data_IF_464019740800
#
_entry.id   IF_464019740800
#
_cell.length_a   1.000
_cell.length_b   1.000
_cell.length_c   1.000
_cell.angle_alpha   90.00
_cell.angle_beta   90.00
_cell.angle_gamma   90.00
#
_symmetry.space_group_name_H-M   'P 1'
#
loop_
_entity.id
_entity.type
_entity.pdbx_description
1 polymer ?
#
# COMPACT_ATOMS: atom_id res chain seq x y z
N UNK A 1 53.86 -88.80 41.85
CA UNK A 1 52.95 -87.95 42.30
C UNK A 1 52.79 -86.50 41.53
N UNK A 2 54.66 -86.40 41.54
CA UNK A 2 54.18 -84.77 40.83
C UNK A 2 53.33 -84.28 39.31
N UNK A 3 54.13 -85.87 38.22
CA UNK A 3 53.39 -85.75 36.63
C UNK A 3 51.92 -85.62 36.68
N UNK A 4 51.70 -86.34 37.75
CA UNK A 4 49.87 -86.76 38.21
C UNK A 4 49.13 -85.61 38.60
N UNK A 5 50.06 -84.84 39.49
CA UNK A 5 49.51 -83.04 39.58
C UNK A 5 49.60 -82.29 38.58
N UNK A 6 50.38 -82.39 37.79
CA UNK A 6 50.85 -81.74 36.60
C UNK A 6 49.94 -81.59 35.77
N UNK A 7 49.38 -83.21 35.50
CA UNK A 7 48.35 -83.43 34.10
C UNK A 7 47.02 -83.17 35.05
N UNK A 8 46.76 -83.16 36.24
CA UNK A 8 45.29 -82.47 36.66
C UNK A 8 45.25 -81.26 36.47
N UNK A 9 46.64 -80.71 37.04
CA UNK A 9 46.34 -78.99 36.77
C UNK A 9 46.08 -78.83 35.22
N UNK A 10 46.73 -78.48 34.36
CA UNK A 10 46.73 -79.10 32.67
C UNK A 10 45.29 -78.96 32.54
N UNK A 11 44.51 -80.10 33.30
CA UNK A 11 43.10 -80.98 32.50
C UNK A 11 41.90 -79.67 33.01
N UNK A 12 42.41 -79.49 34.42
CA UNK A 12 41.45 -78.05 35.10
C UNK A 12 41.35 -77.36 34.06
N UNK A 13 42.63 -76.85 33.61
CA UNK A 13 43.17 -75.45 33.24
C UNK A 13 42.02 -75.64 31.61
N UNK A 14 42.22 -76.69 30.93
CA UNK A 14 41.54 -76.91 29.88
C UNK A 14 40.10 -76.84 29.76
N UNK A 15 39.42 -77.42 30.97
CA UNK A 15 38.10 -77.39 30.74
C UNK A 15 37.52 -75.67 31.32
N UNK A 16 38.33 -74.82 32.02
CA UNK A 16 38.14 -73.80 32.23
C UNK A 16 38.11 -72.67 31.13
N UNK A 17 39.43 -72.79 30.09
CA UNK A 17 39.16 -72.36 28.39
C UNK A 17 38.09 -72.88 27.96
N UNK A 18 37.58 -74.39 27.73
CA UNK A 18 36.55 -74.66 27.41
C UNK A 18 35.61 -74.30 27.42
N UNK A 19 35.19 -74.10 28.87
CA UNK A 19 34.25 -73.15 29.73
C UNK A 19 34.08 -71.30 29.24
N UNK A 20 34.94 -71.20 29.12
CA UNK A 20 34.87 -69.77 28.43
C UNK A 20 35.03 -69.22 27.04
N UNK A 21 35.21 -70.52 26.60
CA UNK A 21 34.91 -70.55 24.68
C UNK A 21 33.09 -70.76 24.92
N UNK A 22 32.70 -71.46 25.79
CA UNK A 22 30.87 -71.98 25.43
C UNK A 22 31.11 -70.75 25.88
N UNK A 23 31.23 -70.12 26.99
CA UNK A 23 30.21 -68.49 27.29
C UNK A 23 30.36 -67.51 26.23
N UNK A 24 31.39 -67.34 25.61
CA UNK A 24 31.53 -66.61 24.48
C UNK A 24 31.14 -66.47 23.93
N UNK A 25 30.68 -67.79 22.75
CA UNK A 25 29.93 -68.43 21.45
C UNK A 25 28.60 -68.20 22.21
N UNK A 26 28.13 -68.65 22.91
CA UNK A 26 26.34 -68.23 23.67
C UNK A 26 26.26 -67.01 23.87
N UNK A 27 27.40 -65.37 24.23
CA UNK A 27 27.10 -64.39 24.05
C UNK A 27 27.28 -64.02 22.67
N UNK A 28 27.82 -64.58 21.48
CA UNK A 28 28.09 -63.89 20.37
C UNK A 28 26.63 -64.56 19.76
N UNK A 29 25.97 -65.53 20.04
CA UNK A 29 24.87 -65.97 19.61
C UNK A 29 23.76 -65.47 19.73
N UNK A 30 23.49 -64.88 21.21
CA UNK A 30 22.85 -63.78 21.70
C UNK A 30 22.99 -62.78 20.68
N UNK A 31 24.01 -61.74 20.93
CA UNK A 31 24.44 -60.50 19.98
C UNK A 31 24.16 -60.75 18.38
N UNK A 32 24.49 -61.63 17.89
CA UNK A 32 24.11 -61.92 16.48
C UNK A 32 22.40 -62.29 16.62
N UNK A 33 21.73 -62.90 17.34
CA UNK A 33 20.10 -62.98 16.81
C UNK A 33 19.17 -62.04 17.16
N UNK A 34 19.49 -61.18 18.31
CA UNK A 34 19.00 -60.38 19.12
C UNK A 34 19.25 -58.71 18.93
N UNK A 35 20.53 -58.36 19.06
CA UNK A 35 20.88 -56.95 19.15
C UNK A 35 21.03 -56.87 17.54
N UNK A 36 21.46 -57.51 16.67
CA UNK A 36 21.30 -57.25 15.21
C UNK A 36 20.04 -57.20 14.73
N UNK A 37 19.34 -57.95 15.21
CA UNK A 37 17.79 -58.10 14.34
C UNK A 37 17.17 -56.79 14.69
N UNK A 38 17.38 -56.70 16.13
CA UNK A 38 16.62 -55.18 16.32
C UNK A 38 17.29 -54.06 15.71
N UNK A 39 18.52 -53.75 15.83
CA UNK A 39 19.07 -52.65 14.68
C UNK A 39 18.66 -52.56 13.73
N UNK A 40 18.56 -54.04 13.19
CA UNK A 40 18.30 -53.66 11.57
C UNK A 40 16.59 -53.73 11.90
N UNK A 41 15.73 -53.91 12.50
CA UNK A 41 14.33 -53.18 12.51
C UNK A 41 14.42 -51.81 12.23
N UNK A 42 15.20 -51.40 13.71
CA UNK A 42 15.29 -49.91 13.76
C UNK A 42 15.27 -49.09 12.69
N UNK A 43 16.42 -49.38 11.74
CA UNK A 43 17.38 -49.11 11.00
C UNK A 43 16.39 -49.13 9.38
N UNK A 44 15.54 -49.72 9.27
CA UNK A 44 14.11 -50.37 8.75
C UNK A 44 12.69 -49.23 8.61
N UNK A 45 12.68 -49.06 9.84
CA UNK A 45 11.91 -48.01 10.85
C UNK A 45 12.55 -46.76 10.46
N UNK A 46 13.57 -46.39 10.87
CA UNK A 46 14.09 -45.31 10.35
C UNK A 46 14.07 -44.84 9.12
N UNK A 47 14.19 -45.52 8.15
CA UNK A 47 14.52 -44.86 6.72
C UNK A 47 13.07 -45.04 6.17
N UNK A 48 11.77 -45.92 6.94
CA UNK A 48 10.46 -45.51 6.06
C UNK A 48 10.52 -44.13 6.43
N UNK A 49 10.00 -43.89 7.77
CA UNK A 49 10.31 -42.51 8.62
C UNK A 49 10.25 -41.30 7.84
N UNK A 50 11.96 -41.41 7.66
CA UNK A 50 12.92 -40.40 7.14
C UNK A 50 11.83 -40.59 5.52
N UNK A 51 11.45 -41.61 4.65
CA UNK A 51 10.55 -41.04 3.45
C UNK A 51 9.49 -40.35 3.53
N UNK A 52 9.08 -40.82 4.38
CA UNK A 52 7.71 -40.09 4.85
C UNK A 52 7.58 -38.62 5.20
N UNK A 53 8.69 -38.57 6.40
CA UNK A 53 9.10 -37.17 6.45
C UNK A 53 9.20 -36.34 5.51
N UNK A 54 10.06 -36.73 4.27
CA UNK A 54 10.64 -35.87 2.90
C UNK A 54 9.15 -35.99 1.86
N UNK A 55 8.42 -36.93 1.95
CA UNK A 55 7.50 -36.69 1.35
C UNK A 55 6.44 -35.41 1.60
N UNK A 56 6.02 -35.70 2.71
CA UNK A 56 5.47 -34.47 3.69
C UNK A 56 5.76 -32.84 3.24
N UNK A 57 7.39 -33.05 3.43
CA UNK A 57 7.97 -31.61 3.45
C UNK A 57 8.00 -31.28 1.48
N UNK A 58 8.09 -32.03 0.18
CA UNK A 58 7.88 -31.41 -0.70
C UNK A 58 6.31 -31.21 -1.18
N UNK A 59 5.37 -32.09 -0.08
CA UNK A 59 4.17 -31.88 -0.73
C UNK A 59 3.72 -30.19 0.20
N UNK A 60 3.89 -29.58 1.24
CA UNK A 60 4.07 -28.60 2.07
C UNK A 60 5.28 -27.65 1.26
N UNK A 61 6.08 -27.70 0.59
CA UNK A 61 6.85 -26.83 -0.22
C UNK A 61 5.72 -27.08 -1.43
N UNK A 62 5.72 -27.64 -2.21
CA UNK A 62 4.38 -27.65 -3.48
C UNK A 62 3.16 -26.55 -2.93
N UNK A 63 2.85 -26.78 -1.50
CA UNK A 63 1.51 -26.08 -1.29
C UNK A 63 1.73 -24.41 -1.03
N UNK A 64 2.72 -24.27 -0.29
CA UNK A 64 2.85 -22.92 0.15
C UNK A 64 3.56 -22.03 -1.44
N UNK A 65 4.40 -23.02 -2.20
CA UNK A 65 4.38 -22.20 -3.26
C UNK A 65 3.07 -21.38 -4.52
N UNK A 66 2.63 -22.82 -4.55
CA UNK A 66 0.92 -22.50 -5.15
C UNK A 66 0.22 -21.77 -3.97
N UNK A 67 -0.29 -21.19 -3.07
CA UNK A 67 -0.30 -20.43 -1.88
C UNK A 67 -0.01 -18.98 -2.38
N UNK A 68 2.30 -18.88 -2.06
CA UNK A 68 2.03 -17.65 -2.79
C UNK A 68 1.77 -17.36 -3.97
N UNK A 69 1.88 -17.71 -5.27
CA UNK A 69 1.49 -17.81 -6.28
C UNK A 69 0.32 -16.92 -6.86
N UNK A 70 -0.49 -18.05 -5.98
CA UNK A 70 -1.79 -16.98 -5.87
C UNK A 70 -2.18 -15.93 -4.78
N UNK A 71 -1.46 -15.72 -4.15
CA UNK A 71 -1.58 -14.49 -3.59
C UNK A 71 -0.78 -13.56 -3.93
N UNK A 72 0.32 -13.91 -4.36
CA UNK A 72 1.03 -12.29 -5.44
C UNK A 72 -0.03 -12.31 -6.78
N UNK A 73 -0.90 -13.26 -7.49
CA UNK A 73 -1.42 -12.96 -8.72
C UNK A 73 -2.68 -11.87 -7.92
N UNK A 74 -3.25 -12.48 -6.84
CA UNK A 74 -4.15 -11.51 -6.13
C UNK A 74 -3.42 -10.19 -5.89
N UNK A 75 -2.72 -9.56 -5.23
CA UNK A 75 -2.01 -8.61 -5.04
C UNK A 75 -1.60 -7.91 -6.08
N UNK A 76 -1.32 -8.29 -7.18
CA UNK A 76 -1.06 -7.39 -8.59
C UNK A 76 -1.65 -7.15 -9.00
N UNK A 77 -3.06 -8.15 -9.05
CA UNK A 77 -4.89 -7.77 -9.47
C UNK A 77 -4.80 -6.36 -8.61
N UNK A 78 -5.48 -6.71 -7.78
CA UNK A 78 -5.56 -5.49 -6.45
C UNK A 78 -4.53 -4.03 -6.47
N UNK A 79 -3.53 -4.48 -6.99
CA UNK A 79 -2.65 -3.00 -7.12
C UNK A 79 -3.46 -2.64 -8.83
N UNK A 80 -3.52 -3.23 -9.53
CA UNK A 80 -3.85 -2.33 -11.01
C UNK A 80 -5.18 -2.10 -10.77
N UNK A 81 -6.26 -2.94 -10.08
CA UNK A 81 -7.58 -2.50 -9.82
C UNK A 81 -7.28 -0.68 -9.27
N UNK A 82 -6.56 -0.39 -7.88
CA UNK A 82 -6.27 0.54 -7.52
C UNK A 82 -5.44 1.44 -8.04
N UNK A 83 -4.43 0.97 -9.00
CA UNK A 83 -3.98 2.66 -10.01
C UNK A 83 -5.21 2.78 -11.14
N UNK A 84 -6.22 1.87 -11.31
CA UNK A 84 -6.91 2.05 -12.58
C UNK A 84 -7.92 3.32 -12.20
N UNK A 85 -8.16 2.88 -11.05
CA UNK A 85 -9.70 3.66 -10.22
C UNK A 85 -8.41 5.01 -9.93
N UNK A 86 -7.53 4.91 -9.02
CA UNK A 86 -7.10 6.02 -9.03
C UNK A 86 -6.80 7.84 -10.38
N UNK A 87 -6.71 6.62 -11.74
CA UNK A 87 -6.58 7.15 -12.68
C UNK A 87 -7.23 7.99 -13.36
N UNK A 88 -8.64 7.01 -12.78
CA UNK A 88 -10.00 8.07 -13.22
C UNK A 88 -10.74 9.13 -12.28
N UNK A 89 -10.18 8.88 -11.21
CA UNK A 89 -10.24 9.89 -10.31
C UNK A 89 -9.54 11.05 -10.61
N UNK A 90 -8.20 11.01 -11.25
CA UNK A 90 -7.58 11.84 -11.55
C UNK A 90 -8.28 12.48 -13.12
N UNK A 91 -8.53 11.83 -13.60
CA UNK A 91 -9.27 12.62 -14.71
C UNK A 91 -10.69 13.06 -14.38
N UNK A 92 -11.41 12.75 -13.62
CA UNK A 92 -12.61 13.15 -13.23
C UNK A 92 -12.20 14.48 -12.42
N UNK A 93 -11.50 14.94 -11.59
CA UNK A 93 -10.96 16.14 -10.93
C UNK A 93 -10.25 17.18 -11.51
N UNK A 94 -9.46 16.71 -12.61
CA UNK A 94 -9.12 17.48 -13.86
C UNK A 94 -10.35 18.24 -14.63
N UNK A 95 -11.43 17.11 -14.99
CA UNK A 95 -12.24 17.68 -15.90
C UNK A 95 -13.08 18.77 -14.94
N UNK A 96 -13.08 18.22 -13.24
CA UNK A 96 -14.19 19.56 -12.90
C UNK A 96 -13.59 20.86 -12.18
N UNK A 97 -11.99 20.42 -12.16
CA UNK A 97 -11.29 21.84 -12.03
C UNK A 97 -11.30 22.62 -13.33
N UNK A 98 -11.38 21.97 -14.68
CA UNK A 98 -11.22 22.84 -16.19
C UNK A 98 -12.94 23.24 -16.16
N UNK A 99 -13.79 22.86 -15.46
CA UNK A 99 -15.38 22.92 -15.65
C UNK A 99 -15.33 24.56 -14.42
N UNK A 100 -14.83 24.17 -13.15
CA UNK A 100 -15.03 25.63 -12.48
C UNK A 100 -14.14 26.28 -13.07
N UNK A 101 -12.57 26.20 -13.59
CA UNK A 101 -12.39 27.61 -14.18
C UNK A 101 -12.87 28.47 -15.32
N UNK A 102 -14.23 27.52 -16.22
CA UNK A 102 -14.70 27.95 -17.55
C UNK A 102 -15.69 28.70 -16.83
N UNK A 103 -16.64 28.44 -15.81
CA UNK A 103 -17.36 29.08 -14.91
C UNK A 103 -17.12 30.27 -14.60
N UNK A 104 -16.00 30.36 -13.91
CA UNK A 104 -15.09 31.42 -13.07
C UNK A 104 -15.20 32.55 -13.92
N UNK A 105 -14.32 32.03 -15.67
CA UNK A 105 -14.33 33.20 -16.10
C UNK A 105 -15.17 33.53 -16.77
N UNK A 106 -16.51 32.75 -17.06
CA UNK A 106 -17.76 33.30 -17.63
C UNK A 106 -18.46 34.46 -16.53
N UNK A 107 -18.03 34.20 -15.00
CA UNK A 107 -18.62 35.03 -13.95
C UNK A 107 -17.73 36.16 -13.69
N UNK A 108 -16.24 36.01 -14.14
CA UNK A 108 -15.35 36.83 -14.17
C UNK A 108 -15.84 38.16 -15.53
N UNK A 109 -15.63 37.40 -16.60
CA UNK A 109 -16.19 38.41 -17.54
C UNK A 109 -17.39 39.39 -17.56
N UNK A 110 -18.44 38.49 -17.33
CA UNK A 110 -19.98 39.17 -16.84
C UNK A 110 -19.78 40.33 -15.79
N UNK A 111 -19.21 40.20 -14.62
CA UNK A 111 -18.96 41.25 -13.75
C UNK A 111 -18.04 42.41 -14.91
N UNK A 112 -16.95 42.00 -15.38
CA UNK A 112 -15.97 43.11 -16.22
C UNK A 112 -17.14 44.27 -17.09
N UNK A 113 -17.48 43.37 -17.58
CA UNK A 113 -18.56 44.10 -18.54
C UNK A 113 -19.82 44.63 -17.69
N UNK A 114 -20.38 44.74 -16.40
CA UNK A 114 -21.12 45.45 -15.79
C UNK A 114 -20.37 46.51 -15.19
N UNK A 115 -19.06 46.33 -14.65
CA UNK A 115 -18.40 47.10 -14.60
C UNK A 115 -17.92 48.32 -15.39
N UNK A 116 -18.12 48.08 -16.86
CA UNK A 116 -17.62 48.74 -18.08
C UNK A 116 -19.24 49.64 -17.94
N UNK A 117 -19.86 48.75 -18.28
CA UNK A 117 -21.34 49.33 -18.32
C UNK A 117 -21.96 50.48 -17.07
N UNK A 118 -21.69 50.50 -15.46
CA UNK A 118 -21.77 51.23 -14.95
C UNK A 118 -20.56 52.46 -14.92
N UNK A 119 -19.66 52.30 -15.03
CA UNK A 119 -18.22 53.26 -15.15
C UNK A 119 -19.07 54.37 -16.39
N UNK A 120 -19.24 53.79 -17.51
CA UNK A 120 -19.83 54.23 -18.71
C UNK A 120 -21.07 55.08 -18.27
N UNK A 121 -21.90 54.78 -17.80
CA UNK A 121 -23.35 55.63 -17.03
C UNK A 121 -23.16 56.70 -16.13
N UNK A 122 -22.09 56.22 -15.31
CA UNK A 122 -21.92 57.27 -14.06
C UNK A 122 -20.91 58.49 -14.82
N UNK A 123 -20.19 57.82 -15.79
CA UNK A 123 -19.39 59.25 -16.46
C UNK A 123 -20.82 60.12 -17.06
N UNK A 124 -21.49 59.86 -17.62
CA UNK A 124 -22.91 60.19 -18.94
C UNK A 124 -23.61 61.06 -18.13
N UNK A 125 -23.99 60.26 -16.65
CA UNK A 125 -24.72 61.25 -15.54
C UNK A 125 -23.93 62.62 -14.89
N UNK A 126 -22.35 62.36 -14.74
CA UNK A 126 -21.17 63.19 -14.23
C UNK A 126 -21.43 64.54 -15.50
N UNK A 127 -21.49 64.14 -16.52
CA UNK A 127 -21.28 65.19 -17.38
C UNK A 127 -22.42 66.11 -17.82
N UNK A 128 -23.75 65.07 -17.67
CA UNK A 128 -25.10 65.74 -17.53
C UNK A 128 -25.47 66.71 -16.12
N UNK A 129 -25.03 66.06 -15.03
CA UNK A 129 -24.86 66.79 -13.72
C UNK A 129 -24.05 68.38 -14.05
N UNK A 130 -23.16 68.65 -14.93
CA UNK A 130 -22.25 69.64 -15.26
C UNK A 130 -22.66 70.37 -16.17
N UNK A 131 -22.99 70.07 -17.33
CA UNK A 131 -24.36 70.55 -17.90
C UNK A 131 -25.30 71.49 -17.71
N UNK A 132 -26.04 71.20 -16.44
CA UNK A 132 -27.48 71.26 -16.34
C UNK A 132 -26.64 72.73 -15.03
N UNK A 133 -25.53 71.93 -14.24
CA UNK A 133 -25.49 73.29 -13.43
C UNK A 133 -24.80 74.53 -14.14
N UNK A 134 -24.22 74.06 -15.41
CA UNK A 134 -23.80 75.31 -16.48
C UNK A 134 -25.27 76.62 -16.29
N UNK A 135 -26.04 75.61 -17.34
CA UNK A 135 -27.12 76.45 -17.26
C UNK A 135 -28.46 76.77 -16.26
N UNK A 136 -28.26 76.19 -15.27
CA UNK A 136 -28.50 76.71 -14.26
C UNK A 136 -28.03 78.24 -13.31
N UNK A 137 -26.61 77.75 -13.72
CA UNK A 137 -26.18 79.15 -13.39
C UNK A 137 -26.31 80.65 -14.30
N UNK A 138 -25.81 80.30 -15.84
CA UNK A 138 -26.73 80.89 -16.36
C UNK A 138 -27.87 81.53 -16.57
N UNK A 139 -29.16 81.04 -16.41
CA UNK A 139 -30.34 81.01 -15.94
C UNK A 139 -30.20 82.18 -14.78
N UNK A 140 -29.60 81.96 -13.65
CA UNK A 140 -29.96 82.56 -12.44
C UNK A 140 -28.83 84.12 -12.71
N UNK A 141 -28.05 83.95 -13.31
CA UNK A 141 -27.11 85.68 -14.19
C UNK A 141 -28.08 85.98 -14.61
N UNK A 142 -28.87 85.72 -15.88
CA UNK A 142 -29.84 86.29 -16.69
C UNK A 142 -31.04 86.54 -15.89
N UNK A 143 -32.12 86.00 -15.07
CA UNK A 143 -33.03 86.29 -14.09
C UNK A 143 -32.81 87.63 -13.21
N UNK A 144 -31.19 87.79 -12.40
CA UNK A 144 -30.95 88.36 -11.82
C UNK A 144 -30.51 89.87 -13.06
N UNK A 145 -29.92 89.86 -14.00
CA UNK A 145 -30.23 90.94 -15.04
C UNK A 145 -31.20 91.56 -15.22
N UNK A 146 -32.43 90.89 -15.72
CA UNK A 146 -33.60 91.19 -16.12
C UNK A 146 -34.21 92.30 -15.01
N UNK A 147 -33.94 91.56 -14.01
CA UNK A 147 -34.77 92.11 -12.58
C UNK A 147 -34.29 93.53 -12.24
N UNK A 148 -32.71 93.54 -12.26
CA UNK A 148 -31.82 95.00 -12.30
C UNK A 148 -32.06 95.75 -13.38
N UNK A 149 -32.31 95.64 -14.60
CA UNK A 149 -32.76 96.32 -15.31
C UNK A 149 -34.41 97.08 -15.58
N UNK A 150 -35.02 95.54 -15.10
CA UNK A 150 -36.02 96.42 -14.39
C UNK A 150 -36.53 97.40 -13.49
N UNK A 151 -35.60 97.43 -12.66
CA UNK A 151 -35.38 98.20 -11.38
C UNK A 151 -34.96 99.68 -11.95
N UNK A 152 -33.97 99.63 -12.80
CA UNK A 152 -33.06 100.50 -13.38
C UNK A 152 -34.39 101.51 -14.30
N UNK A 153 -35.21 100.73 -15.04
CA UNK A 153 -36.44 101.60 -15.58
C UNK A 153 -37.10 101.99 -14.64
N UNK A 154 -37.62 101.79 -13.82
CA UNK A 154 -38.34 102.68 -12.88
C UNK A 154 -38.10 103.27 -12.35
N UNK A 155 -37.04 103.63 -12.39
CA UNK A 155 -35.99 104.53 -11.72
C UNK A 155 -35.41 106.00 -12.24
N UNK A 156 -35.51 105.48 -13.74
CA UNK A 156 -35.47 106.44 -14.68
C UNK A 156 -36.86 107.03 -15.32
#
# INVERSE_FOLDING_TARGET
MHWYASWKKMEIALQQVMSHIGGVKKDMIILEKSEFSALRSENEKLKLELQQIKKQVMDEIAKVQADNKLNLNLEKTRVKELYSLNERKLLEMRTEIVELHAQQDRALTQTDRKIDTEVADLKTMLETHKLDNIKYLAGSVFTCLTVALGFYRLWR
#
